data_IF_458200290546
#
_entry.id   IF_458200290546
#
_cell.length_a   1.000
_cell.length_b   1.000
_cell.length_c   1.000
_cell.angle_alpha   90.00
_cell.angle_beta   90.00
_cell.angle_gamma   90.00
#
_symmetry.space_group_name_H-M   'P 1'
#
loop_
_entity.id
_entity.type
_entity.pdbx_description
1 polymer ?
#
# COMPACT_ATOMS: atom_id res chain seq x y z
N UNK A 1 12.54 7.52 0.04
CA UNK A 1 11.76 6.11 -0.22
C UNK A 1 10.15 6.67 -0.07
N UNK A 2 9.91 6.35 -1.17
CA UNK A 2 8.35 6.55 -0.87
C UNK A 2 7.24 5.00 -1.48
N UNK A 3 7.15 5.03 0.18
CA UNK A 3 6.47 3.55 0.66
C UNK A 3 5.01 3.70 0.64
N UNK A 4 4.26 2.72 -0.66
CA UNK A 4 2.88 2.78 -0.52
C UNK A 4 2.24 1.68 0.36
N UNK A 5 1.37 2.65 1.20
CA UNK A 5 0.87 1.78 2.77
C UNK A 5 -0.33 1.00 1.83
N UNK A 6 -0.69 0.02 2.08
CA UNK A 6 -1.79 -1.20 1.69
C UNK A 6 -3.13 -0.30 2.28
N UNK A 7 -3.19 0.47 3.10
CA UNK A 7 -4.51 1.92 3.01
C UNK A 7 -4.56 2.69 2.00
N UNK A 8 -3.54 2.67 0.88
CA UNK A 8 -3.37 3.68 -0.06
C UNK A 8 -2.93 4.96 0.03
N UNK A 9 -2.30 5.00 1.24
CA UNK A 9 -1.51 5.78 1.62
C UNK A 9 -0.08 5.72 1.18
N UNK A 10 0.90 6.74 0.60
CA UNK A 10 2.98 6.95 1.16
C UNK A 10 2.60 7.15 2.08
N UNK A 11 3.71 6.91 3.00
CA UNK A 11 4.64 6.46 3.75
C UNK A 11 5.09 7.91 3.99
N UNK A 12 4.78 9.32 3.90
CA UNK A 12 5.75 10.23 3.82
C UNK A 12 6.16 10.83 5.60
N UNK A 13 6.66 10.43 6.22
CA UNK A 13 6.95 10.52 7.13
C UNK A 13 6.44 10.66 8.19
N UNK A 14 4.96 10.04 7.75
CA UNK A 14 3.39 9.64 8.90
C UNK A 14 3.81 8.10 9.85
N UNK A 15 4.99 8.11 10.65
CA UNK A 15 5.86 6.98 10.56
C UNK A 15 5.34 6.70 12.21
N UNK A 16 4.71 5.94 12.98
CA UNK A 16 5.36 5.86 14.53
C UNK A 16 6.55 4.65 14.71
N UNK A 17 7.08 4.69 15.65
CA UNK A 17 8.25 3.77 16.23
C UNK A 17 7.23 2.79 16.91
N UNK A 18 7.65 1.38 16.87
CA UNK A 18 6.77 0.36 17.88
C UNK A 18 8.06 -0.74 17.95
N UNK A 19 7.82 -1.47 18.91
CA UNK A 19 8.80 -2.49 19.12
C UNK A 19 7.82 -3.92 18.93
N UNK A 20 8.14 -4.85 18.24
CA UNK A 20 7.80 -5.92 17.99
C UNK A 20 8.66 -6.92 18.21
N UNK A 21 8.35 -8.24 18.46
CA UNK A 21 9.17 -9.76 18.20
C UNK A 21 9.91 -9.65 17.15
N UNK A 22 10.82 -9.88 16.73
CA UNK A 22 11.42 -10.28 15.37
C UNK A 22 12.22 -11.70 15.44
N UNK A 23 12.89 -12.52 13.88
CA UNK A 23 13.66 -14.04 14.72
C UNK A 23 14.61 -13.27 15.30
N UNK A 24 15.25 -12.32 15.32
CA UNK A 24 16.74 -11.70 15.76
C UNK A 24 16.26 -11.01 17.79
N UNK A 25 15.25 -10.14 17.95
CA UNK A 25 15.49 -9.59 19.25
C UNK A 25 13.67 -9.75 19.45
N UNK A 26 13.29 -9.79 20.93
CA UNK A 26 11.75 -9.66 21.04
C UNK A 26 11.46 -8.45 21.17
N UNK A 27 12.20 -7.60 21.20
CA UNK A 27 12.13 -5.82 21.23
C UNK A 27 12.88 -5.55 20.37
N UNK A 28 12.50 -5.41 18.97
CA UNK A 28 13.40 -4.89 18.01
C UNK A 28 12.77 -3.61 17.35
N UNK A 29 12.92 -2.58 17.37
CA UNK A 29 12.53 -0.61 16.95
C UNK A 29 11.94 -0.98 15.20
N UNK A 30 11.00 -1.09 15.18
CA UNK A 30 10.01 -1.03 14.00
C UNK A 30 9.38 0.33 13.66
N UNK A 31 8.90 0.37 12.57
CA UNK A 31 8.49 1.63 11.93
C UNK A 31 6.65 1.35 11.73
N UNK A 32 5.64 1.68 11.92
CA UNK A 32 4.15 1.28 11.82
C UNK A 32 3.48 3.02 11.03
N UNK A 33 2.73 3.02 10.17
CA UNK A 33 1.60 4.11 9.49
C UNK A 33 0.93 4.49 10.59
N UNK A 34 1.34 5.95 10.54
CA UNK A 34 0.65 6.87 11.84
C UNK A 34 -0.97 6.67 11.16
N UNK A 35 -1.80 6.71 9.83
CA UNK A 35 -2.36 6.93 9.25
C UNK A 35 -3.54 5.70 9.60
N UNK A 36 -3.00 4.33 9.57
CA UNK A 36 -3.28 2.69 9.26
C UNK A 36 -3.20 2.00 10.84
N UNK A 37 -2.27 1.98 11.76
CA UNK A 37 -1.80 1.55 12.61
C UNK A 37 -0.49 0.34 11.88
N UNK A 38 -0.72 0.26 10.74
CA UNK A 38 -0.01 -1.12 10.17
C UNK A 38 1.39 -0.95 10.34
N UNK A 39 1.88 -1.89 11.53
CA UNK A 39 3.29 -2.00 11.16
C UNK A 39 4.41 -2.52 10.29
N UNK A 40 5.38 -2.21 9.79
CA UNK A 40 6.33 -2.91 9.32
C UNK A 40 7.57 -3.56 9.90
N UNK A 41 7.29 -5.40 9.57
CA UNK A 41 8.42 -5.77 9.90
C UNK A 41 9.80 -5.95 8.83
N UNK A 42 10.42 -5.03 8.77
CA UNK A 42 11.63 -5.38 7.59
C UNK A 42 12.60 -5.93 8.60
N UNK A 43 12.70 -6.51 9.53
CA UNK A 43 14.04 -7.31 9.82
C UNK A 43 13.86 -8.70 9.60
N UNK A 44 12.45 -9.45 9.32
CA UNK A 44 11.89 -10.88 9.24
C UNK A 44 11.49 -10.84 7.49
N UNK A 45 11.37 -9.33 7.34
CA UNK A 45 10.67 -9.36 5.96
C UNK A 45 9.53 -9.08 5.70
N UNK A 46 8.52 -9.67 7.17
CA UNK A 46 7.41 -9.47 6.93
C UNK A 46 6.53 -8.36 6.71
N UNK A 47 6.38 -7.67 5.63
CA UNK A 47 5.29 -6.57 5.45
C UNK A 47 4.07 -7.30 5.18
N UNK A 48 3.01 -6.68 6.06
CA UNK A 48 1.53 -7.02 5.99
C UNK A 48 1.12 -7.13 4.35
N UNK A 49 0.59 -8.09 4.21
CA UNK A 49 0.17 -8.66 3.11
C UNK A 49 -1.71 -8.35 3.33
N UNK A 50 -2.05 -7.78 2.76
CA UNK A 50 -4.47 -7.64 2.28
C UNK A 50 -3.83 -8.18 1.25
N UNK A 51 -5.12 -8.71 0.81
CA UNK A 51 -6.08 -9.40 0.18
C UNK A 51 -7.19 -8.99 -0.28
N UNK A 52 -7.93 -7.65 -0.64
CA UNK A 52 -9.11 -7.08 -0.23
C UNK A 52 -9.85 -7.54 -1.53
N UNK A 53 -11.40 -7.17 -1.87
CA UNK A 53 -12.33 -7.44 -3.07
C UNK A 53 -11.40 -6.41 -3.84
N UNK A 54 -12.02 -6.61 -5.24
CA UNK A 54 -11.99 -5.66 -6.38
C UNK A 54 -12.73 -4.33 -5.74
N UNK A 55 -13.88 -4.56 -4.96
CA UNK A 55 -14.24 -2.92 -4.36
C UNK A 55 -13.77 -2.53 -3.77
N UNK A 56 -13.10 -3.29 -2.57
CA UNK A 56 -12.15 -2.74 -1.52
C UNK A 56 -11.18 -1.83 -2.15
N UNK A 57 -10.23 -3.02 -2.74
CA UNK A 57 -9.17 -2.06 -3.91
C UNK A 57 -9.30 -1.32 -4.33
N UNK A 58 -10.17 -1.30 -5.26
CA UNK A 58 -10.85 0.42 -5.71
C UNK A 58 -11.15 1.53 -4.98
N UNK A 59 -12.00 1.18 -3.64
CA UNK A 59 -11.81 2.70 -2.83
C UNK A 59 -10.67 2.88 -2.04
N UNK A 60 -9.51 1.82 -1.95
CA UNK A 60 -8.05 2.28 -1.76
C UNK A 60 -7.49 3.23 -2.87
N UNK A 61 -7.78 2.42 -4.05
CA UNK A 61 -7.06 3.74 -5.31
C UNK A 61 -7.45 4.75 -5.54
N UNK A 62 -9.14 4.96 -4.89
CA UNK A 62 -9.91 6.23 -5.29
C UNK A 62 -8.71 7.42 -3.69
N UNK A 63 -8.52 6.55 -3.29
CA UNK A 63 -8.10 7.85 -1.77
C UNK A 63 -6.11 7.70 -2.23
N UNK A 64 -5.97 7.21 -3.01
CA UNK A 64 -4.74 6.96 -3.77
C UNK A 64 -4.51 8.31 -4.61
N UNK A 65 -5.62 8.16 -5.82
CA UNK A 65 -5.54 9.21 -6.34
C UNK A 65 -5.85 10.24 -6.13
N UNK A 66 -6.90 10.67 -4.90
CA UNK A 66 -7.34 11.81 -4.20
C UNK A 66 -5.74 12.23 -3.58
N UNK A 67 -5.50 11.40 -2.48
CA UNK A 67 -3.78 12.01 -2.31
C UNK A 67 -2.87 12.35 -3.08
N UNK A 68 -2.37 12.14 -4.52
CA UNK A 68 -1.49 12.16 -5.67
C UNK A 68 -2.09 13.40 -6.27
N UNK A 69 -3.52 13.64 -5.79
CA UNK A 69 -4.22 14.97 -6.58
C UNK A 69 -4.53 14.56 -8.48
N UNK A 70 -4.72 13.61 -8.61
CA UNK A 70 -5.07 12.82 -10.32
C UNK A 70 -6.24 13.33 -10.36
N UNK A 71 -5.96 13.60 -11.72
CA UNK A 71 -7.25 13.92 -12.40
C UNK A 71 -8.20 12.95 -12.72
N UNK A 72 -9.77 13.20 -13.24
CA UNK A 72 -10.44 12.25 -13.39
C UNK A 72 -10.14 11.13 -14.26
N UNK A 73 -9.47 11.73 -15.38
CA UNK A 73 -9.02 10.85 -16.50
C UNK A 73 -8.07 9.58 -15.85
N UNK A 74 -6.70 10.23 -15.31
CA UNK A 74 -6.17 9.30 -14.49
C UNK A 74 -6.21 8.05 -13.16
N UNK A 75 -7.35 8.89 -12.65
CA UNK A 75 -8.38 8.25 -11.88
C UNK A 75 -9.14 7.25 -12.42
N UNK A 76 -9.51 7.32 -13.47
CA UNK A 76 -10.35 6.19 -14.44
C UNK A 76 -9.22 5.09 -14.33
N UNK A 77 -8.25 5.76 -14.75
CA UNK A 77 -6.83 4.74 -15.87
C UNK A 77 -6.66 3.63 -14.00
N UNK A 78 -6.21 4.76 -13.42
CA UNK A 78 -5.84 3.88 -12.38
C UNK A 78 -6.73 2.93 -11.52
N UNK A 79 -8.04 3.29 -11.74
CA UNK A 79 -9.33 2.04 -11.45
C UNK A 79 -9.21 0.71 -12.04
N UNK A 80 -9.29 1.31 -13.95
CA UNK A 80 -8.92 0.10 -14.83
C UNK A 80 -7.99 -0.74 -14.49
N UNK A 81 -6.78 -0.18 -13.98
CA UNK A 81 -5.50 -1.11 -14.00
C UNK A 81 -5.56 -2.09 -12.82
N UNK A 82 -6.20 -1.26 -12.11
CA UNK A 82 -6.48 -1.88 -10.39
C UNK A 82 -7.33 -3.23 -11.21
N UNK A 83 -8.21 -3.24 -11.50
CA UNK A 83 -9.26 -4.35 -11.75
C UNK A 83 -8.57 -5.47 -12.69
N UNK A 84 -7.72 -4.97 -13.34
CA UNK A 84 -6.78 -5.65 -14.58
C UNK A 84 -6.16 -6.30 -13.71
N UNK A 85 -5.42 -6.18 -12.94
CA UNK A 85 -4.35 -6.56 -12.43
C UNK A 85 -4.93 -7.37 -11.19
N UNK A 86 -5.94 -6.90 -10.55
CA UNK A 86 -6.58 -8.12 -9.83
C UNK A 86 -6.98 -9.65 -10.11
N UNK A 87 -7.38 -9.02 -11.34
CA UNK A 87 -7.76 -10.57 -12.37
C UNK A 87 -6.89 -11.37 -12.30
N UNK A 88 -5.87 -10.76 -12.49
CA UNK A 88 -4.54 -11.95 -12.73
C UNK A 88 -3.98 -12.69 -11.60
N UNK A 89 -4.48 -12.51 -10.28
CA UNK A 89 -4.78 -13.19 -9.25
C UNK A 89 -3.30 -14.09 -8.57
N UNK A 90 -2.37 -12.35 -7.99
CA UNK A 90 -1.10 -13.11 -7.50
C UNK A 90 -0.66 -12.55 -6.50
N UNK A 91 -1.02 -10.87 -6.38
CA UNK A 91 -0.38 -9.78 -6.13
C UNK A 91 -1.14 -9.33 -4.57
N UNK A 92 -0.65 -9.06 -3.71
CA UNK A 92 -1.18 -8.39 -2.55
C UNK A 92 -1.56 -6.69 -3.20
N UNK A 93 -2.83 -6.16 -2.48
CA UNK A 93 -3.33 -5.09 -2.23
C UNK A 93 -2.15 -3.97 -2.45
N UNK A 94 -1.42 -3.84 -2.05
CA UNK A 94 0.19 -2.89 -2.05
C UNK A 94 0.97 -2.94 -3.14
N UNK A 95 0.77 -4.43 -3.71
CA UNK A 95 2.03 -4.37 -4.99
C UNK A 95 0.90 -4.10 -5.95
N UNK A 96 -0.78 -4.30 -6.05
CA UNK A 96 -1.69 -4.46 -7.30
C UNK A 96 -1.67 -2.78 -7.47
N UNK A 97 -1.69 -2.05 -6.56
CA UNK A 97 -2.00 -0.46 -6.35
C UNK A 97 -0.34 0.45 -6.90
N UNK A 98 0.83 -0.63 -6.36
CA UNK A 98 2.24 0.41 -7.33
C UNK A 98 2.02 0.26 -8.37
N UNK A 99 2.14 -1.08 -8.93
CA UNK A 99 2.11 -1.15 -10.31
C UNK A 99 0.75 -0.41 -11.30
N UNK A 100 -0.29 -0.34 -10.82
CA UNK A 100 -1.27 0.50 -11.59
C UNK A 100 -1.07 1.94 -11.22
N UNK A 101 -0.41 2.67 -10.29
CA UNK A 101 0.14 3.71 -9.95
C UNK A 101 1.05 3.84 -11.11
N UNK A 102 2.27 3.04 -11.30
CA UNK A 102 3.29 2.67 -11.88
C UNK A 102 2.78 3.11 -13.81
N UNK A 103 1.97 2.59 -13.97
CA UNK A 103 1.91 2.18 -15.24
C UNK A 103 0.31 3.77 -15.64
N UNK A 104 0.13 4.03 -15.19
CA UNK A 104 -0.32 5.58 -15.51
C UNK A 104 0.30 7.08 -15.10
N UNK A 105 1.41 7.04 -14.36
CA UNK A 105 2.61 7.70 -14.40
C UNK A 105 3.46 7.80 -15.42
N UNK A 106 3.89 6.50 -16.06
CA UNK A 106 5.11 6.25 -17.30
C UNK A 106 4.07 6.09 -18.18
#
# INVERSE_FOLDING_TARGET
MRILCECGEFIKGKTFKDFIETSSNPSTSTIGHRSCGLIFNFVDGNLPKRFSSKKELKAIAVNLAKMEKLNYADTEKLLIEVDRIKSMGELTDGEILNEAFRKIKY
#
